data_IF_881448502328
#
_entry.id   IF_881448502328
#
_cell.length_a   1.000
_cell.length_b   1.000
_cell.length_c   1.000
_cell.angle_alpha   90.00
_cell.angle_beta   90.00
_cell.angle_gamma   90.00
#
_symmetry.space_group_name_H-M   'P 1'
#
loop_
_entity.id
_entity.type
_entity.pdbx_description
1 polymer ?
#
# COMPACT_ATOMS: atom_id res chain seq x y z
N UNK A 1 5.56 3.03 6.48
CA UNK A 1 4.91 1.52 6.28
C UNK A 1 4.99 0.91 5.15
N UNK A 2 5.39 -0.04 5.22
CA UNK A 2 5.09 -0.89 3.83
C UNK A 2 3.82 -1.98 4.14
N UNK A 3 3.14 -2.56 2.84
CA UNK A 3 2.30 -3.87 3.22
C UNK A 3 3.09 -4.66 2.14
N UNK A 4 3.01 -5.92 3.26
CA UNK A 4 3.29 -7.30 2.38
C UNK A 4 1.92 -8.12 2.69
N UNK A 5 1.43 -8.64 1.25
CA UNK A 5 0.31 -9.36 0.49
C UNK A 5 1.21 -10.62 1.24
N UNK A 6 0.15 -11.64 1.84
CA UNK A 6 0.56 -13.28 1.71
C UNK A 6 -0.27 -14.20 0.88
N UNK A 7 -1.24 -13.77 0.47
CA UNK A 7 -2.33 -14.59 -0.34
C UNK A 7 -2.92 -13.90 -1.76
N UNK A 8 -3.15 -14.63 -2.63
CA UNK A 8 -4.19 -14.10 -3.71
C UNK A 8 -3.33 -14.40 -5.11
N UNK A 9 -3.78 -14.08 -6.35
CA UNK A 9 -3.01 -14.05 -7.46
C UNK A 9 -2.87 -12.40 -7.48
N UNK A 10 -1.94 -12.57 -8.02
CA UNK A 10 -0.76 -11.20 -8.71
C UNK A 10 -0.31 -10.33 -7.45
N UNK A 11 0.55 -11.02 -6.28
CA UNK A 11 0.62 -10.53 -4.69
C UNK A 11 1.12 -9.00 -5.03
N UNK A 12 2.50 -9.16 -5.71
CA UNK A 12 3.24 -8.25 -6.31
C UNK A 12 2.97 -6.85 -6.54
N UNK A 13 1.96 -7.31 -7.65
CA UNK A 13 0.71 -5.65 -8.44
C UNK A 13 0.13 -5.30 -7.35
N UNK A 14 -0.83 -6.21 -6.49
CA UNK A 14 -1.64 -5.34 -5.59
C UNK A 14 -0.64 -5.14 -4.22
N UNK A 15 0.46 -5.50 -3.84
CA UNK A 15 1.37 -4.65 -2.52
C UNK A 15 2.27 -3.36 -3.45
N UNK A 16 2.24 -3.52 -4.70
CA UNK A 16 2.68 -2.81 -5.71
C UNK A 16 1.54 -0.93 -5.08
N UNK A 17 0.61 -1.41 -5.88
CA UNK A 17 -0.72 -0.55 -5.78
C UNK A 17 -0.78 0.48 -4.36
N UNK A 18 -1.00 -1.10 -3.85
CA UNK A 18 -1.24 -0.42 -1.74
C UNK A 18 -0.23 0.23 -1.56
N UNK A 19 1.14 -0.13 -1.94
CA UNK A 19 2.59 0.85 -1.46
C UNK A 19 2.65 2.06 -2.48
N UNK A 20 1.94 2.42 -3.80
CA UNK A 20 2.04 3.42 -4.00
C UNK A 20 0.72 4.80 -3.48
N UNK A 21 -0.26 3.83 -3.75
CA UNK A 21 -1.49 4.83 -2.51
C UNK A 21 -0.94 4.94 -1.46
N UNK A 22 -0.05 4.60 -0.30
CA UNK A 22 0.18 5.17 0.61
C UNK A 22 1.40 5.87 0.90
N UNK A 23 1.98 5.98 -0.58
CA UNK A 23 3.18 6.44 0.07
C UNK A 23 3.82 8.15 0.89
N UNK A 24 2.37 8.63 -0.09
CA UNK A 24 2.52 10.01 0.34
C UNK A 24 1.59 10.26 1.76
N UNK A 25 1.09 9.23 2.56
CA UNK A 25 0.03 9.18 3.70
C UNK A 25 0.68 8.95 4.91
N UNK A 26 0.65 9.45 6.04
CA UNK A 26 0.72 9.28 7.37
C UNK A 26 -0.19 7.97 7.70
N UNK A 27 -0.03 6.94 7.53
CA UNK A 27 -0.35 5.77 8.05
C UNK A 27 -0.48 5.21 9.36
N UNK A 28 -1.32 5.53 10.09
CA UNK A 28 -1.81 4.83 11.32
C UNK A 28 -1.70 3.62 11.53
N UNK A 29 -2.54 2.85 10.56
CA UNK A 29 -2.55 1.20 10.58
C UNK A 29 -3.13 0.86 8.91
N UNK A 30 -2.83 -0.74 9.09
CA UNK A 30 -2.78 -1.56 7.90
C UNK A 30 -3.44 -2.35 8.15
N UNK A 31 -4.77 -3.19 7.87
CA UNK A 31 -5.26 -4.10 7.78
C UNK A 31 -5.46 -5.15 7.04
N UNK A 32 -5.30 -6.56 6.41
CA UNK A 32 -5.87 -7.26 5.59
C UNK A 32 -6.94 -8.28 6.19
N UNK A 33 -8.05 -8.88 5.88
CA UNK A 33 -9.06 -10.09 5.91
C UNK A 33 -9.52 -10.75 4.80
N UNK A 34 -9.50 -11.28 4.76
CA UNK A 34 -10.18 -12.82 3.44
C UNK A 34 -11.18 -13.00 3.91
N UNK A 35 -12.14 -13.19 2.43
CA UNK A 35 -13.81 -13.51 3.07
C UNK A 35 -13.93 -14.29 1.71
N UNK A 36 -14.81 -15.41 1.63
CA UNK A 36 -15.63 -15.59 0.64
C UNK A 36 -16.51 -15.02 0.41
N UNK A 37 -17.68 -14.60 -1.21
CA UNK A 37 -18.54 -14.06 -1.52
C UNK A 37 -20.00 -15.06 -1.91
N UNK A 38 -21.03 -14.58 -2.00
CA UNK A 38 -21.46 -15.28 -2.29
C UNK A 38 -21.53 -16.20 -3.54
N UNK A 39 -20.78 -16.15 -4.66
CA UNK A 39 -20.45 -16.44 -5.68
C UNK A 39 -19.39 -17.46 -5.63
N UNK A 40 -18.79 -17.74 -4.05
CA UNK A 40 -17.75 -18.60 -3.76
C UNK A 40 -16.71 -18.24 -4.53
N UNK A 41 -16.33 -16.90 -4.58
CA UNK A 41 -15.29 -16.32 -5.30
C UNK A 41 -14.21 -15.96 -3.81
N UNK A 42 -13.05 -15.87 -3.54
CA UNK A 42 -12.25 -15.38 -2.72
C UNK A 42 -11.97 -14.15 -2.52
N UNK A 43 -12.15 -13.12 -1.95
CA UNK A 43 -11.79 -11.90 -1.37
C UNK A 43 -10.76 -11.27 -0.75
N UNK A 44 -10.15 -10.29 -0.83
CA UNK A 44 -8.75 -9.72 -0.19
C UNK A 44 -8.87 -8.52 0.29
N UNK A 45 -9.45 -8.38 1.66
CA UNK A 45 -10.05 -6.96 1.47
C UNK A 45 -9.10 -6.09 2.40
N UNK A 46 -8.19 -4.99 2.20
CA UNK A 46 -7.19 -4.20 2.65
C UNK A 46 -7.74 -2.87 2.98
N UNK A 47 -7.83 -2.48 4.84
CA UNK A 47 -8.37 -1.18 4.85
C UNK A 47 -6.78 -0.51 5.51
N UNK A 48 -7.18 0.39 4.94
CA UNK A 48 -5.52 1.54 5.57
C UNK A 48 -6.39 2.77 6.32
N UNK A 49 -6.13 3.09 7.29
CA UNK A 49 -6.39 3.94 8.13
C UNK A 49 -5.12 5.10 8.06
N UNK A 50 -5.81 5.95 8.13
CA UNK A 50 -4.19 7.58 7.76
C UNK A 50 -4.74 8.64 7.87
N UNK A 51 -3.72 9.11 8.75
CA UNK A 51 -3.77 10.76 8.87
C UNK A 51 -4.57 11.30 6.84
N UNK A 52 -5.09 12.30 7.09
CA UNK A 52 -5.23 13.43 5.55
C UNK A 52 -4.46 14.65 5.81
N UNK A 53 -4.65 15.20 7.49
CA UNK A 53 -4.20 16.63 7.48
C UNK A 53 -2.86 16.70 6.76
N UNK A 54 -2.27 15.96 6.90
CA UNK A 54 -0.81 15.47 6.16
C UNK A 54 -0.52 15.11 4.70
N UNK A 55 -0.73 15.68 3.86
CA UNK A 55 0.12 15.24 2.63
C UNK A 55 1.53 15.70 2.22
N UNK A 56 2.33 14.61 2.58
CA UNK A 56 3.93 14.94 2.39
C UNK A 56 4.17 14.76 1.16
N UNK A 57 4.94 15.76 0.51
CA UNK A 57 5.54 15.51 -0.72
C UNK A 57 6.59 14.72 -0.85
N UNK A 58 6.06 13.67 -1.56
CA UNK A 58 7.14 12.09 -1.91
C UNK A 58 8.42 12.76 -2.21
N UNK A 59 9.32 12.72 -2.05
CA UNK A 59 10.96 13.03 -1.89
C UNK A 59 11.05 11.68 -3.13
N UNK A 60 11.02 11.35 -4.01
CA UNK A 60 11.62 10.09 -4.25
C UNK A 60 13.33 10.17 -4.26
N UNK A 61 13.84 8.90 -3.91
CA UNK A 61 14.44 8.78 -3.64
C UNK A 61 15.71 8.59 -4.42
N UNK A 62 15.39 9.13 -5.92
CA UNK A 62 15.94 9.47 -6.92
C UNK A 62 16.73 10.88 -6.76
N UNK A 63 15.53 11.52 -5.98
CA UNK A 63 16.74 13.11 -5.99
C UNK A 63 17.80 13.43 -5.11
N UNK A 64 17.91 11.77 -4.44
CA UNK A 64 19.28 12.17 -3.29
C UNK A 64 19.96 11.32 -4.15
N UNK A 65 20.16 10.30 -5.41
CA UNK A 65 21.12 10.14 -6.20
C UNK A 65 21.44 10.87 -7.57
N UNK A 66 21.06 12.22 -7.53
CA UNK A 66 21.30 13.13 -8.63
C UNK A 66 22.25 13.98 -8.13
N UNK A 67 22.79 14.29 -6.86
CA UNK A 67 23.33 15.09 -6.34
C UNK A 67 24.78 15.30 -5.93
N UNK A 68 25.16 14.20 -6.47
CA UNK A 68 26.62 13.64 -6.53
C UNK A 68 27.11 13.37 -8.01
N UNK A 69 28.06 14.41 -8.73
CA UNK A 69 29.13 14.19 -9.06
C UNK A 69 29.16 15.12 -10.51
#
# INVERSE_FOLDING_TARGET
>A
MKIKIFTGEDVRTLETMVNRFISKKQVIAIRQSESVDRNNQWRLTITVLYDDCYSYDYIDETFFNNSSV
#
